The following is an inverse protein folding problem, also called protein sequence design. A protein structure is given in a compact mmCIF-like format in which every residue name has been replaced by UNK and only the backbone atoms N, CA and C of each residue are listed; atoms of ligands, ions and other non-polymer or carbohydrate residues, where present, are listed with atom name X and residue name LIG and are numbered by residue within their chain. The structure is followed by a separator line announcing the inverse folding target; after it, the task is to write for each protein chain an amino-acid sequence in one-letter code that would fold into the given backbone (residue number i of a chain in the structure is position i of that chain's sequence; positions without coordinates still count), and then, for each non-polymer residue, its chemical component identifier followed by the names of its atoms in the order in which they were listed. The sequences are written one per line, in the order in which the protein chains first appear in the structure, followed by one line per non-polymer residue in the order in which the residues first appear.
data_IF_192218146039
#
_entry.id   IF_192218146039
#
_cell.length_a   1.000
_cell.length_b   1.000
_cell.length_c   1.000
_cell.angle_alpha   90.00
_cell.angle_beta   90.00
_cell.angle_gamma   90.00
#
_symmetry.space_group_name_H-M   'P 1'
#
loop_
_entity.id
_entity.type
_entity.pdbx_description
1 polymer ?
#
# COMPACT_ATOMS: atom_id res chain seq x y z
N UNK A 1 5.68 -21.61 -7.71
CA UNK A 1 4.37 -20.34 -8.20
C UNK A 1 4.03 -20.54 -6.81
N UNK A 2 3.47 -19.42 -7.02
CA UNK A 2 3.18 -18.93 -5.55
C UNK A 2 1.92 -17.66 -5.40
N UNK A 3 1.19 -17.79 -4.52
CA UNK A 3 0.43 -16.43 -4.05
C UNK A 3 1.18 -15.79 -3.29
N UNK A 4 1.39 -14.66 -2.83
CA UNK A 4 1.92 -13.77 -1.98
C UNK A 4 0.87 -12.55 -1.17
N UNK A 5 0.74 -12.31 -0.44
CA UNK A 5 0.47 -11.02 0.24
C UNK A 5 0.97 -10.13 0.83
N UNK A 6 0.55 -8.88 0.62
CA UNK A 6 1.62 -7.78 1.45
C UNK A 6 0.15 -7.28 2.35
N UNK A 7 0.71 -7.34 3.52
CA UNK A 7 -0.56 -6.43 4.49
C UNK A 7 -0.39 -5.19 5.00
N UNK A 8 -1.00 -4.44 4.18
CA UNK A 8 -0.78 -2.94 4.19
C UNK A 8 -2.01 -2.39 5.02
N UNK A 9 -1.42 -1.25 6.13
CA UNK A 9 -2.29 -0.66 7.10
C UNK A 9 -2.05 0.99 6.52
N UNK A 10 -2.99 1.46 6.02
CA UNK A 10 -3.08 2.91 6.00
C UNK A 10 -3.21 3.85 7.22
N UNK A 11 -1.95 4.49 7.36
CA UNK A 11 -2.03 5.30 8.80
C UNK A 11 -3.06 6.67 9.18
N UNK A 12 -4.35 6.08 9.13
CA UNK A 12 -5.28 6.75 9.41
C UNK A 12 -6.07 6.62 10.71
N UNK A 13 -6.46 7.87 11.28
CA UNK A 13 -7.09 8.10 12.07
C UNK A 13 -8.34 8.81 11.93
N UNK A 14 -9.66 8.17 13.17
CA UNK A 14 -10.80 8.75 13.03
C UNK A 14 -11.64 10.30 13.14
N UNK A 15 -10.43 11.08 13.41
CA UNK A 15 -11.09 12.79 13.39
C UNK A 15 -10.42 12.89 12.26
N UNK A 16 -9.62 12.51 11.20
CA UNK A 16 -9.00 12.69 10.27
C UNK A 16 -9.66 12.87 9.30
N UNK A 17 -10.95 12.44 8.72
CA UNK A 17 -11.84 12.47 7.31
C UNK A 17 -13.47 13.27 7.76
N UNK A 18 -13.18 14.27 9.34
CA UNK A 18 -13.70 14.67 10.11
C UNK A 18 -13.74 16.71 9.10
N UNK A 19 -15.05 16.59 8.07
CA UNK A 19 -15.23 18.23 7.94
C UNK A 19 -15.96 19.52 8.80
N UNK A 20 -16.37 18.65 9.39
CA UNK A 20 -16.80 19.15 10.65
C UNK A 20 -15.80 20.19 11.97
N UNK A 21 -14.77 19.07 11.91
CA UNK A 21 -13.71 19.37 13.13
C UNK A 21 -12.37 20.66 12.22
N UNK A 22 -11.88 21.56 13.31
CA UNK A 22 -11.02 22.43 12.67
C UNK A 22 -9.42 21.67 12.67
N UNK A 23 -8.49 22.09 11.91
CA UNK A 23 -7.67 21.35 11.70
C UNK A 23 -6.66 21.39 12.55
N UNK A 24 -6.92 22.09 13.79
CA UNK A 24 -5.68 21.88 15.48
C UNK A 24 -7.07 20.40 15.76
N UNK A 25 -8.19 19.97 15.65
CA UNK A 25 -8.87 18.74 15.99
C UNK A 25 -8.89 17.81 15.71
N UNK A 26 -8.27 17.95 14.19
CA UNK A 26 -7.94 16.97 13.48
C UNK A 26 -7.15 16.40 13.44
N UNK A 27 -5.62 16.89 14.56
CA UNK A 27 -4.55 15.95 14.37
C UNK A 27 -4.60 14.82 15.40
N UNK A 28 -4.28 13.86 15.30
CA UNK A 28 -4.23 12.60 15.97
C UNK A 28 -4.02 12.27 17.62
N UNK A 29 -4.75 11.77 18.31
CA UNK A 29 -4.49 11.59 20.07
C UNK A 29 -3.38 11.11 19.76
N UNK A 30 -2.23 11.51 20.35
CA UNK A 30 -0.77 10.45 20.28
C UNK A 30 -0.44 9.59 21.25
N UNK A 31 -1.49 9.32 22.36
CA UNK A 31 -1.55 8.27 23.04
C UNK A 31 -2.36 7.17 22.82
N UNK A 32 -3.35 7.54 22.12
CA UNK A 32 -4.18 7.03 21.03
C UNK A 32 -3.49 6.18 19.79
N UNK A 33 -3.22 7.09 18.77
CA UNK A 33 -2.52 6.65 17.78
C UNK A 33 -1.34 5.39 18.03
N UNK A 34 -0.30 6.07 18.46
CA UNK A 34 0.33 5.00 19.35
C UNK A 34 0.15 3.63 20.21
N UNK A 35 -0.74 3.70 20.72
CA UNK A 35 -2.06 2.44 21.22
C UNK A 35 -2.29 1.72 20.05
N UNK A 36 -2.74 2.18 19.13
CA UNK A 36 -3.28 1.66 17.97
C UNK A 36 -2.31 1.06 17.28
N UNK A 37 -1.18 1.63 16.75
CA UNK A 37 0.33 1.23 15.99
C UNK A 37 0.65 0.21 17.17
N UNK A 38 0.39 0.27 18.49
CA UNK A 38 1.09 -1.10 18.99
C UNK A 38 0.62 -2.43 18.52
N UNK A 39 -1.11 -2.18 18.73
CA UNK A 39 -2.16 -3.35 18.17
C UNK A 39 -1.89 -4.06 17.19
N UNK A 40 -1.24 -2.96 15.60
CA UNK A 40 -1.07 -3.54 14.06
C UNK A 40 0.50 -4.30 14.54
N UNK A 41 1.65 -3.87 15.01
CA UNK A 41 2.31 -4.82 15.68
C UNK A 41 2.23 -6.00 15.95
N UNK A 42 1.36 -6.35 17.44
CA UNK A 42 0.66 -7.07 17.78
C UNK A 42 0.24 -8.40 17.36
N UNK A 43 -0.25 -7.65 16.45
CA UNK A 43 -1.68 -8.33 15.64
C UNK A 43 -0.81 -9.22 14.43
N UNK A 44 0.29 -8.18 13.55
CA UNK A 44 1.36 -8.81 12.59
C UNK A 44 2.44 -9.69 13.15
N UNK A 45 2.43 -9.87 14.46
CA UNK A 45 3.20 -11.18 14.63
C UNK A 45 2.48 -12.74 14.28
N UNK A 46 1.20 -12.44 13.86
CA UNK A 46 0.80 -13.64 13.33
C UNK A 46 1.53 -14.14 12.18
N UNK A 47 1.82 -12.84 10.80
CA UNK A 47 2.08 -13.37 10.14
C UNK A 47 3.59 -13.23 10.06
N UNK A 48 4.48 -13.52 10.75
CA UNK A 48 6.10 -12.98 11.13
C UNK A 48 6.47 -11.63 10.94
N UNK A 49 5.68 -10.53 11.76
CA UNK A 49 5.52 -9.37 11.29
C UNK A 49 5.55 -8.46 10.46
N UNK A 50 5.18 -9.75 8.99
CA UNK A 50 5.27 -8.88 7.67
C UNK A 50 4.31 -7.69 8.12
N UNK A 51 4.06 -6.89 8.07
CA UNK A 51 3.17 -5.50 7.72
C UNK A 51 3.95 -4.20 6.93
N UNK A 52 3.36 -3.71 6.30
CA UNK A 52 4.14 -2.34 5.93
C UNK A 52 2.67 -1.03 6.07
N UNK A 53 3.45 -0.58 6.72
CA UNK A 53 2.50 0.43 7.80
C UNK A 53 2.53 1.95 6.48
N UNK A 54 1.49 2.40 6.51
CA UNK A 54 1.75 4.19 5.49
C UNK A 54 1.81 4.79 6.56
N UNK A 55 2.90 5.55 6.14
CA UNK A 55 2.58 7.16 7.61
C UNK A 55 2.47 8.12 6.36
N UNK A 56 1.43 8.94 7.09
CA UNK A 56 0.81 10.02 6.42
C UNK A 56 1.52 11.61 6.76
N UNK A 57 1.62 11.41 4.73
CA UNK A 57 1.94 13.15 4.62
C UNK A 57 1.14 14.23 4.99
N UNK A 58 -0.23 14.23 5.24
CA UNK A 58 -0.66 15.31 5.40
C UNK A 58 -0.09 16.40 6.11
N UNK A 59 -0.39 17.89 5.47
CA UNK A 59 0.60 18.67 6.43
C UNK A 59 -0.53 18.99 7.66
N UNK A 60 -1.35 18.42 8.16
CA UNK A 60 -2.28 18.49 9.37
C UNK A 60 -1.45 17.31 10.34
N UNK A 61 -0.32 16.70 10.27
CA UNK A 61 -0.31 15.68 11.03
C UNK A 61 1.62 15.17 10.48
N UNK A 62 2.07 15.78 9.39
CA UNK A 62 2.98 15.20 8.76
C UNK A 62 4.41 15.20 10.07
N UNK A 63 4.76 16.26 10.44
CA UNK A 63 5.50 16.53 11.88
C UNK A 63 5.17 15.84 13.09
N UNK A 64 4.20 15.10 13.47
CA UNK A 64 3.87 14.63 14.71
C UNK A 64 4.12 13.32 14.38
N UNK A 65 4.53 12.78 13.30
CA UNK A 65 5.17 11.20 13.10
C UNK A 65 6.54 11.16 13.07
N UNK A 66 7.55 12.33 13.35
CA UNK A 66 8.47 12.88 13.64
C UNK A 66 9.26 13.01 14.96
N UNK A 67 8.02 12.68 15.96
CA UNK A 67 8.41 12.67 17.44
C UNK A 67 8.87 11.46 17.87
N UNK A 68 9.70 11.69 19.06
CA UNK A 68 10.43 10.41 19.42
C UNK A 68 9.52 9.12 19.83
N UNK A 69 8.21 8.68 20.09
CA UNK A 69 7.52 7.91 20.39
C UNK A 69 7.32 7.29 18.92
N UNK A 70 7.52 7.94 18.00
CA UNK A 70 6.51 7.92 16.30
C UNK A 70 7.62 6.64 15.78
N UNK A 71 8.72 7.60 15.80
CA UNK A 71 10.51 7.10 15.34
C UNK A 71 10.57 5.50 16.31
N UNK A 72 10.66 5.60 17.40
CA UNK A 72 10.29 4.49 18.09
C UNK A 72 9.91 3.13 17.56
N UNK A 73 8.16 3.47 17.22
CA UNK A 73 7.76 2.49 16.54
C UNK A 73 8.15 2.10 15.15
N UNK A 74 8.26 2.99 14.58
CA UNK A 74 8.99 2.96 13.03
C UNK A 74 9.89 1.73 13.18
N UNK A 75 11.45 1.89 14.15
CA UNK A 75 12.38 1.09 14.58
C UNK A 75 11.47 0.03 14.33
N UNK A 76 10.56 -0.12 15.68
CA UNK A 76 9.84 -1.63 16.10
C UNK A 76 9.38 -2.55 15.13
N UNK A 77 8.33 -1.71 14.24
CA UNK A 77 7.91 -2.57 12.94
C UNK A 77 9.16 -2.97 12.16
N UNK A 78 10.32 -2.11 11.69
CA UNK A 78 11.39 -2.78 11.29
C UNK A 78 12.19 -4.28 11.52
N UNK A 79 12.37 -3.97 12.87
CA UNK A 79 13.56 -5.24 13.88
C UNK A 79 11.99 -6.27 13.69
N UNK A 80 10.90 -5.84 13.40
CA UNK A 80 10.01 -7.32 13.40
C UNK A 80 9.48 -7.45 12.44
N UNK A 81 10.66 -7.31 11.23
CA UNK A 81 10.55 -7.60 9.67
C UNK A 81 9.25 -6.91 9.39
N UNK A 82 8.78 -6.19 9.40
CA UNK A 82 7.62 -5.06 9.02
C UNK A 82 8.24 -3.92 7.99
N UNK A 83 7.82 -3.36 7.76
CA UNK A 83 8.42 -1.94 6.74
C UNK A 83 7.33 -0.90 7.40
N UNK A 84 7.70 0.41 6.99
CA UNK A 84 7.01 1.98 6.49
C UNK A 84 7.03 2.25 4.99
N UNK A 85 5.91 2.38 4.35
CA UNK A 85 5.85 3.74 3.29
C UNK A 85 5.29 4.71 3.66
N UNK A 86 5.02 5.70 2.84
CA UNK A 86 4.19 6.77 2.42
C UNK A 86 3.06 6.95 2.17
N UNK A 87 2.28 7.59 3.07
CA UNK A 87 0.47 7.78 2.84
C UNK A 87 0.73 9.01 2.28
N UNK A 88 0.60 8.81 1.38
CA UNK A 88 0.33 10.73 0.53
C UNK A 88 -0.99 11.37 0.36
N UNK A 89 -1.08 11.83 1.42
CA UNK A 89 -2.56 13.03 0.90
C UNK A 89 -1.93 14.64 0.65
N UNK A 90 -1.41 14.66 0.04
CA UNK A 90 -1.00 16.82 -0.28
C UNK A 90 -2.79 17.52 -1.16
N UNK A 91 -3.59 16.65 -1.07
CA UNK A 91 -5.02 16.70 -1.90
C UNK A 91 -5.29 17.33 -0.76
N UNK A 92 -6.41 18.70 -1.39
CA UNK A 92 -7.31 18.85 -0.28
C UNK A 92 -8.17 18.22 -0.21
N UNK A 93 -8.77 17.44 0.78
CA UNK A 93 -10.39 16.44 0.92
C UNK A 93 -11.20 16.39 -0.28
N UNK A 94 -11.09 14.91 -0.74
CA UNK A 94 -12.12 15.05 -2.38
C UNK A 94 -11.34 15.90 -3.53
N UNK A 95 -10.10 15.95 -3.68
CA UNK A 95 -9.85 16.83 -4.83
C UNK A 95 -9.41 15.50 -5.35
N UNK A 96 -8.83 16.25 -7.11
CA UNK A 96 -8.64 14.73 -8.08
C UNK A 96 -7.36 14.21 -8.53
N UNK A 97 -6.13 13.81 -7.36
CA UNK A 97 -5.01 14.07 -7.57
C UNK A 97 -4.34 14.18 -8.86
N UNK A 98 -5.12 15.29 -9.15
CA UNK A 98 -4.69 16.43 -9.97
C UNK A 98 -3.58 17.32 -9.15
N UNK A 99 -2.42 16.55 -8.93
CA UNK A 99 -1.18 17.28 -8.66
C UNK A 99 -1.29 18.69 -9.22
N UNK A 100 -2.02 19.86 -8.81
CA UNK A 100 -1.98 21.19 -9.42
C UNK A 100 -0.72 21.50 -9.80
N UNK A 101 0.47 20.82 -8.84
CA UNK A 101 1.75 21.12 -8.83
C UNK A 101 2.71 19.96 -8.91
N UNK A 102 3.40 19.12 -9.47
CA UNK A 102 3.94 18.11 -9.48
C UNK A 102 5.26 18.13 -8.13
N UNK A 103 5.71 19.76 -8.09
CA UNK A 103 7.00 19.94 -7.08
C UNK A 103 6.20 19.91 -5.90
N UNK A 104 4.94 20.47 -5.27
CA UNK A 104 4.43 19.90 -4.54
C UNK A 104 4.20 18.40 -3.75
N UNK A 105 3.96 17.84 -4.88
CA UNK A 105 4.14 16.31 -4.85
C UNK A 105 5.41 16.09 -4.01
N UNK A 106 6.35 16.28 -5.11
CA UNK A 106 7.70 15.73 -5.03
C UNK A 106 8.08 16.34 -3.66
N UNK A 107 7.60 17.37 -2.63
CA UNK A 107 8.31 18.26 -1.85
C UNK A 107 7.80 17.82 -0.68
N UNK A 108 6.64 16.81 -0.25
CA UNK A 108 5.93 16.93 0.47
C UNK A 108 6.14 15.03 0.62
N UNK A 109 6.37 14.02 -0.54
CA UNK A 109 7.03 12.78 -0.64
C UNK A 109 8.69 13.12 0.36
N UNK A 110 9.26 13.92 -0.29
CA UNK A 110 10.41 14.35 0.32
C UNK A 110 10.57 14.40 1.53
N UNK A 111 9.61 15.72 2.44
CA UNK A 111 10.01 16.15 3.50
C UNK A 111 9.25 14.98 4.63
N UNK A 112 8.63 13.85 4.68
CA UNK A 112 8.51 12.54 5.07
C UNK A 112 9.68 12.02 4.68
N UNK A 113 10.19 11.43 3.39
CA UNK A 113 11.23 10.09 3.46
C UNK A 113 12.51 11.06 4.17
N UNK A 114 13.04 12.05 3.94
CA UNK A 114 14.14 12.26 4.28
C UNK A 114 14.63 12.36 5.83
N UNK A 115 13.48 13.18 6.58
CA UNK A 115 13.84 12.70 8.02
C UNK A 115 13.89 11.48 8.44
N UNK A 116 13.20 10.40 8.11
CA UNK A 116 12.73 9.07 8.27
C UNK A 116 14.04 7.99 7.98
N UNK A 117 14.61 8.44 6.95
CA UNK A 117 16.18 8.12 6.40
C UNK A 117 17.17 8.49 7.18
N UNK A 118 17.51 9.61 7.37
CA UNK A 118 18.07 10.07 8.66
C UNK A 118 18.26 9.66 9.91
N UNK A 119 16.57 9.19 9.85
CA UNK A 119 16.51 8.02 11.88
C UNK A 119 17.23 6.57 11.00
N UNK A 120 17.42 6.06 9.88
CA UNK A 120 17.52 4.88 9.30
C UNK A 120 16.69 3.83 9.07
N UNK A 121 16.09 4.56 8.35
CA UNK A 121 14.40 3.62 8.40
C UNK A 121 14.49 4.16 7.04
N UNK A 122 14.09 2.30 6.05
CA UNK A 122 14.01 2.28 4.96
C UNK A 122 12.52 2.38 4.32
N UNK A 123 12.32 3.47 3.12
CA UNK A 123 11.03 3.85 2.78
C UNK A 123 11.20 3.56 1.44
N UNK A 124 10.47 2.50 0.82
CA UNK A 124 10.43 1.71 -0.65
C UNK A 124 9.16 1.83 -1.11
N UNK A 125 8.09 2.03 -0.22
CA UNK A 125 6.55 2.04 -0.89
C UNK A 125 6.09 3.05 -0.56
N UNK A 126 5.08 3.09 -1.35
CA UNK A 126 4.20 4.69 -1.33
C UNK A 126 2.90 4.22 -1.57
N UNK A 127 1.75 4.99 -1.15
CA UNK A 127 0.68 4.87 -1.40
C UNK A 127 0.13 6.22 -1.60
N UNK A 128 -0.97 6.16 -2.64
CA UNK A 128 -1.96 7.60 -2.48
C UNK A 128 -3.49 7.67 -1.74
N UNK A 129 -3.71 8.64 -1.11
CA UNK A 129 -4.47 8.62 -0.12
C UNK A 129 -5.94 8.84 -1.78
N UNK A 130 -7.04 8.08 -1.21
CA UNK A 130 -8.43 7.64 -2.13
C UNK A 130 -8.03 7.01 -3.58
N UNK A 131 -6.78 6.36 -3.49
CA UNK A 131 -6.49 5.69 -4.79
C UNK A 131 -6.09 6.82 -5.51
N UNK A 132 -5.83 7.89 -5.75
CA UNK A 132 -5.73 8.98 -6.92
C UNK A 132 -4.08 8.69 -6.89
N UNK A 133 -3.59 8.62 -8.32
CA UNK A 133 -2.47 8.29 -9.04
C UNK A 133 -2.95 8.65 -10.40
N UNK A 134 -1.37 9.64 -10.49
CA UNK A 134 -1.31 9.86 -12.15
C UNK A 134 0.24 9.42 -12.67
N UNK A 135 0.50 9.36 -14.15
CA UNK A 135 1.66 9.54 -14.49
C UNK A 135 3.05 10.13 -14.39
N UNK A 136 2.16 10.98 -13.70
CA UNK A 136 3.51 12.15 -13.62
C UNK A 136 4.49 12.03 -12.21
N UNK A 137 3.68 11.40 -11.12
CA UNK A 137 3.93 10.72 -9.62
C UNK A 137 5.35 9.80 -10.07
N UNK A 138 5.11 8.97 -11.05
CA UNK A 138 6.27 7.92 -11.43
C UNK A 138 7.52 8.71 -11.08
N UNK A 139 8.16 9.25 -12.10
CA UNK A 139 9.27 9.81 -11.62
C UNK A 139 9.81 10.65 -10.45
N UNK A 140 8.99 11.41 -9.59
CA UNK A 140 9.22 11.27 -8.54
C UNK A 140 8.98 10.52 -7.54
N UNK A 141 8.42 9.07 -7.57
CA UNK A 141 8.90 8.14 -6.65
C UNK A 141 10.35 7.34 -6.98
N UNK A 142 10.81 7.28 -8.28
CA UNK A 142 12.00 6.46 -8.67
C UNK A 142 13.09 7.80 -8.63
N UNK A 143 12.84 9.36 -8.32
CA UNK A 143 13.89 10.38 -7.90
C UNK A 143 13.99 9.51 -6.37
N UNK A 144 12.68 9.67 -5.55
CA UNK A 144 12.78 9.32 -4.04
C UNK A 144 13.43 7.81 -3.62
N UNK A 145 13.98 7.26 -4.57
CA UNK A 145 14.38 6.11 -3.81
C UNK A 145 12.59 4.74 -3.74
N UNK A 146 11.67 5.22 -4.29
CA UNK A 146 10.36 4.40 -3.87
C UNK A 146 10.26 3.60 -4.92
N UNK A 147 10.02 2.06 -4.92
CA UNK A 147 10.23 1.56 -6.06
C UNK A 147 8.37 0.45 -6.24
N UNK A 148 7.87 0.66 -5.39
CA UNK A 148 6.70 -0.11 -4.86
C UNK A 148 5.47 0.97 -4.69
N UNK A 149 4.38 1.10 -5.89
CA UNK A 149 3.21 1.41 -5.13
C UNK A 149 2.50 0.42 -5.21
N UNK A 150 1.48 1.39 -4.19
CA UNK A 150 0.31 -0.10 -3.84
C UNK A 150 -0.96 1.15 -3.81
N UNK A 151 -1.27 2.02 -4.53
CA UNK A 151 -2.38 2.62 -5.05
C UNK A 151 -3.65 1.86 -5.87
N UNK A 152 -3.16 1.01 -6.42
CA UNK A 152 -3.84 -0.10 -7.22
C UNK A 152 -5.64 -0.56 -6.81
N UNK A 153 -6.39 -0.13 -7.62
CA UNK A 153 -7.56 -0.75 -7.33
C UNK A 153 -8.00 -1.12 -8.66
N UNK A 154 -7.81 -2.23 -9.56
CA UNK A 154 -7.34 -2.52 -10.56
C UNK A 154 -9.35 -2.49 -10.91
N UNK A 155 -9.64 -1.86 -12.29
CA UNK A 155 -10.64 -1.36 -12.74
C UNK A 155 -11.63 -0.57 -12.00
N UNK A 156 -10.56 -0.02 -11.07
CA UNK A 156 -11.92 1.22 -10.15
C UNK A 156 -11.87 2.21 -11.04
N UNK A 157 -12.82 2.76 -11.00
CA UNK A 157 -13.32 4.43 -11.45
C UNK A 157 -14.26 4.80 -10.51
N UNK A 158 -13.28 6.08 -9.58
CA UNK A 158 -14.38 6.77 -9.27
C UNK A 158 -14.76 8.37 -9.38
N UNK A 159 -15.70 8.63 -9.02
CA UNK A 159 -16.28 10.15 -9.08
C UNK A 159 -16.80 10.85 -8.03
N UNK A 160 -15.95 12.01 -7.72
CA UNK A 160 -16.79 12.50 -6.43
C UNK A 160 -17.08 14.21 -6.69
N UNK A 161 -17.86 14.74 -7.03
CA UNK A 161 -18.87 16.14 -6.96
C UNK A 161 -18.26 16.45 -8.77
N UNK A 162 -18.39 15.83 -9.39
CA UNK A 162 -18.53 15.16 -10.69
C UNK A 162 -17.20 15.42 -11.61
N UNK A 163 -15.69 15.04 -10.97
CA UNK A 163 -14.49 14.84 -10.93
C UNK A 163 -14.15 13.52 -10.79
N UNK A 164 -13.37 13.06 -11.55
CA UNK A 164 -12.29 11.96 -11.94
C UNK A 164 -11.49 11.44 -11.01
N UNK A 165 -11.67 10.79 -9.36
CA UNK A 165 -10.38 11.01 -8.44
C UNK A 165 -9.47 9.85 -9.01
N UNK A 166 -10.07 9.27 -9.85
CA UNK A 166 -8.98 7.64 -9.26
C UNK A 166 -9.51 6.99 -10.87
N UNK A 167 -8.35 6.84 -11.30
CA UNK A 167 -9.00 5.76 -12.95
C UNK A 167 -7.71 4.57 -13.16
N UNK A 168 -8.34 3.62 -12.11
CA UNK A 168 -7.53 2.18 -12.48
C UNK A 168 -8.06 1.40 -13.86
N UNK A 169 -9.14 1.91 -14.69
CA UNK A 169 -9.64 0.94 -15.77
C UNK A 169 -8.44 0.87 -16.55
N UNK A 170 -8.25 -0.76 -16.65
CA UNK A 170 -7.22 -1.32 -17.71
C UNK A 170 -6.25 -1.67 -17.13
N UNK A 171 -5.94 -1.62 -15.53
CA UNK A 171 -5.07 -1.74 -14.51
C UNK A 171 -4.87 -3.21 -14.38
N UNK A 172 -3.67 -4.26 -14.73
CA UNK A 172 -3.50 -5.55 -14.01
C UNK A 172 -4.09 -5.91 -12.49
N UNK A 173 -4.11 -7.06 -13.09
CA UNK A 173 -4.64 -7.65 -11.83
C UNK A 173 -3.76 -8.41 -10.56
N UNK A 174 -2.28 -8.50 -11.04
CA UNK A 174 -1.50 -8.78 -10.49
C UNK A 174 -0.33 -7.55 -10.55
N UNK A 175 1.12 -7.79 -9.90
CA UNK A 175 1.98 -6.74 -10.05
C UNK A 175 2.29 -6.80 -11.17
N UNK A 176 2.92 -5.26 -11.39
CA UNK A 176 3.76 -5.26 -13.24
C UNK A 176 4.47 -3.75 -12.81
N UNK A 177 5.27 -3.61 -13.70
CA UNK A 177 5.79 -2.55 -13.62
C UNK A 177 4.90 -1.46 -14.61
N UNK A 178 5.64 -0.50 -14.02
CA UNK A 178 4.30 0.88 -14.46
C UNK A 178 4.57 1.46 -16.10
N UNK A 179 3.62 1.71 -16.95
CA UNK A 179 4.33 2.66 -18.02
C UNK A 179 4.38 4.32 -17.33
N UNK A 180 5.16 4.75 -18.12
CA UNK A 180 5.33 6.07 -17.77
C UNK A 180 4.54 7.55 -18.47
N UNK A 181 3.91 6.45 -19.75
CA UNK A 181 2.93 7.38 -20.71
C UNK A 181 1.26 6.96 -19.79
N UNK A 182 1.40 5.98 -19.36
CA UNK A 182 -0.01 5.23 -18.70
C UNK A 182 0.40 3.98 -17.71
N UNK A 183 -0.12 4.84 -16.53
CA UNK A 183 0.03 3.93 -15.16
C UNK A 183 -0.48 3.05 -15.07
N UNK A 184 -1.72 2.82 -15.92
CA UNK A 184 -2.79 1.40 -15.84
C UNK A 184 -1.98 -0.08 -16.54
N UNK A 185 -0.77 0.33 -17.33
CA UNK A 185 -0.15 -0.37 -18.08
C UNK A 185 1.29 -0.61 -17.66
N UNK A 186 1.54 -1.84 -18.06
CA UNK A 186 2.83 -2.26 -17.92
C UNK A 186 3.80 -1.66 -18.75
N UNK A 187 4.81 -0.96 -18.52
CA UNK A 187 6.30 -1.01 -18.98
C UNK A 187 7.14 -0.90 -18.37
N UNK A 188 7.83 0.10 -18.53
CA UNK A 188 9.48 0.13 -18.43
C UNK A 188 9.90 1.06 -17.47
N UNK A 189 8.73 1.59 -16.59
CA UNK A 189 9.21 2.31 -15.06
C UNK A 189 9.71 1.03 -14.02
N UNK A 190 10.94 1.77 -13.30
CA UNK A 190 11.18 0.71 -11.74
C UNK A 190 10.88 0.34 -11.00
N UNK A 191 9.16 1.20 -11.05
CA UNK A 191 8.12 1.23 -10.43
C UNK A 191 7.51 0.03 -10.64
N UNK A 192 7.14 -0.89 -9.12
CA UNK A 192 6.07 -2.04 -9.60
C UNK A 192 4.79 -1.56 -8.92
N UNK A 193 4.01 -1.35 -9.08
CA UNK A 193 2.72 -1.41 -9.05
C UNK A 193 2.16 -2.63 -8.00
N UNK A 194 1.79 -3.14 -6.93
CA UNK A 194 1.19 -4.01 -6.18
C UNK A 194 -0.32 -4.11 -6.15
N UNK A 195 -1.53 -4.51 -6.89
CA UNK A 195 -2.72 -4.31 -6.48
C UNK A 195 -3.46 -4.79 -5.61
N UNK A 196 -4.63 -3.91 -4.99
CA UNK A 196 -5.09 -4.73 -4.05
C UNK A 196 -6.11 -6.22 -4.89
N UNK A 197 -5.86 -6.72 -4.09
CA UNK A 197 -6.37 -8.24 -4.39
C UNK A 197 -7.77 -8.45 -4.38
N UNK A 198 -8.56 -8.88 -5.60
CA UNK A 198 -9.88 -8.71 -5.87
C UNK A 198 -10.50 -10.02 -6.77
N UNK A 199 -11.81 -9.59 -6.38
CA UNK A 199 -12.91 -10.48 -7.47
C UNK A 199 -14.54 -10.19 -7.87
N UNK A 200 -14.35 -9.85 -9.02
CA UNK A 200 -15.61 -8.69 -9.43
C UNK A 200 -15.00 -6.97 -9.09
N UNK A 201 -15.94 -6.45 -8.00
CA UNK A 201 -16.36 -5.74 -7.26
C UNK A 201 -15.93 -5.81 -6.15
N UNK A 202 -15.41 -6.68 -5.61
CA UNK A 202 -14.79 -6.98 -4.11
C UNK A 202 -13.45 -7.09 -4.04
N UNK A 203 -12.93 -6.46 -2.85
CA UNK A 203 -11.31 -6.57 -2.99
C UNK A 203 -10.62 -6.94 -1.39
N UNK A 204 -9.77 -7.10 -1.40
CA UNK A 204 -9.02 -7.56 -0.21
C UNK A 204 -9.16 -6.69 0.77
N UNK A 205 -10.13 -5.40 1.13
CA UNK A 205 -10.08 -4.49 1.80
C UNK A 205 -10.78 -4.62 2.90
N UNK A 206 -10.32 -5.03 4.53
CA UNK A 206 -11.15 -5.68 5.38
C UNK A 206 -11.67 -4.64 5.90
N UNK A 207 -11.90 -3.53 5.93
CA UNK A 207 -12.68 -2.72 6.42
C UNK A 207 -14.09 -2.79 5.85
N UNK A 208 -14.25 -2.71 4.73
CA UNK A 208 -15.62 -3.02 3.91
C UNK A 208 -16.35 -4.28 3.25
N UNK A 209 -15.10 -5.51 3.44
CA UNK A 209 -15.31 -6.66 2.63
C UNK A 209 -15.44 -7.99 3.53
N UNK A 210 -16.72 -8.45 3.85
CA UNK A 210 -17.07 -9.28 4.39
C UNK A 210 -15.73 -10.84 4.69
N UNK A 211 -15.71 -11.38 5.80
CA UNK A 211 -14.67 -12.75 6.04
C UNK A 211 -14.99 -13.54 4.50
N UNK A 212 -16.22 -13.82 4.79
CA UNK A 212 -16.82 -14.62 3.62
C UNK A 212 -16.26 -14.40 2.08
N UNK A 213 -16.23 -12.78 2.19
CA UNK A 213 -15.80 -12.43 0.99
C UNK A 213 -14.17 -12.43 0.27
N UNK A 214 -13.63 -12.18 1.90
CA UNK A 214 -11.95 -12.45 1.70
C UNK A 214 -11.82 -13.88 1.71
N UNK A 215 -12.66 -14.64 2.38
CA UNK A 215 -12.35 -16.21 2.26
C UNK A 215 -12.05 -16.63 0.00
N UNK A 216 -13.74 -16.07 0.10
CA UNK A 216 -13.26 -16.54 -1.38
C UNK A 216 -12.66 -15.86 -2.35
N UNK A 217 -12.44 -14.50 -2.24
CA UNK A 217 -11.07 -13.45 -3.22
C UNK A 217 -9.92 -14.90 -2.51
N UNK A 218 -9.57 -14.81 -1.36
CA UNK A 218 -7.91 -15.69 -1.40
C UNK A 218 -8.00 -17.21 -2.15
N UNK A 219 -9.01 -18.02 -1.93
CA UNK A 219 -9.07 -18.76 -3.03
C UNK A 219 -9.06 -18.62 -4.33
N UNK A 220 -10.25 -17.73 -4.64
CA UNK A 220 -9.72 -17.82 -6.16
C UNK A 220 -8.25 -17.02 -6.96
N UNK A 221 -7.87 -16.29 -5.87
CA UNK A 221 -6.38 -15.95 -6.44
C UNK A 221 -5.35 -17.31 -6.04
N UNK A 222 -5.68 -18.28 -5.26
CA UNK A 222 -4.88 -19.26 -4.70
C UNK A 222 -5.41 -20.54 -6.46
N UNK A 223 -6.13 -20.70 -7.13
CA UNK A 223 -7.00 -21.52 -8.24
C UNK A 223 -6.29 -20.60 -9.20
N UNK A 224 -6.19 -19.45 -9.28
CA UNK A 224 -5.36 -18.66 -10.68
C UNK A 224 -4.15 -18.89 -10.40
N UNK A 225 -3.38 -18.90 -9.84
CA UNK A 225 -2.10 -19.21 -9.41
C UNK A 225 -2.01 -20.73 -10.52
N UNK A 226 -2.65 -21.58 -10.39
CA UNK A 226 -2.42 -22.61 -11.18
C UNK A 226 -2.53 -22.88 -12.70
N UNK A 227 -2.82 -21.53 -13.13
CA UNK A 227 -3.57 -21.13 -14.67
C UNK A 227 -2.41 -20.18 -15.05
N UNK A 228 -2.31 -18.87 -14.07
CA UNK A 228 -1.19 -17.96 -14.62
C UNK A 228 0.53 -18.35 -14.58
N UNK A 229 0.87 -18.28 -15.84
CA UNK A 229 2.51 -18.02 -15.52
C UNK A 229 3.29 -17.42 -14.95
N UNK A 230 3.25 -17.68 -13.42
CA UNK A 230 4.02 -16.80 -12.68
C UNK A 230 3.61 -16.31 -11.27
N UNK A 231 4.53 -15.66 -10.28
CA UNK A 231 4.00 -14.77 -8.98
C UNK A 231 2.42 -14.50 -9.31
N UNK A 232 1.80 -14.22 -8.06
CA UNK A 232 0.39 -13.56 -7.81
C UNK A 232 0.98 -13.04 -6.65
N UNK A 233 1.39 -11.24 -6.68
CA UNK A 233 1.70 -10.30 -5.91
C UNK A 233 0.50 -9.65 -5.43
N UNK A 234 -0.11 -9.39 -4.48
CA UNK A 234 -1.24 -8.70 -4.22
C UNK A 234 -1.29 -8.28 -2.69
N UNK A 235 -2.09 -6.74 -2.84
CA UNK A 235 -1.85 -6.35 -1.25
C UNK A 235 -3.52 -6.58 -0.40
N UNK A 236 -3.13 -6.80 0.96
CA UNK A 236 -4.49 -6.69 1.61
C UNK A 236 -4.46 -5.07 2.49
N UNK A 237 -5.25 -4.79 2.72
CA UNK A 237 -5.90 -3.32 3.02
C UNK A 237 -6.51 -3.24 4.40
N UNK A 238 -6.32 -2.67 5.03
CA UNK A 238 -6.69 -2.53 6.62
C UNK A 238 -6.30 -1.06 6.97
N UNK A 239 -7.05 -0.18 7.67
CA UNK A 239 -6.76 0.98 8.33
C UNK A 239 -6.28 1.30 9.96
N UNK A 240 -5.39 2.15 10.44
CA UNK A 240 -5.07 2.10 11.32
C UNK A 240 -6.06 1.90 12.83
N UNK A 241 -6.81 3.51 12.39
CA UNK A 241 -8.45 3.08 12.95
C UNK A 241 -9.28 1.89 13.16
N UNK A 242 -8.82 1.05 12.46
CA UNK A 242 -9.63 -0.32 12.77
C UNK A 242 -9.13 -1.04 14.27
N UNK A 243 -7.63 -0.87 14.21
CA UNK A 243 -7.61 -1.43 15.83
C UNK A 243 -7.88 -0.99 16.85
N UNK A 244 -8.82 0.09 17.11
CA UNK A 244 -9.74 0.71 18.11
C UNK A 244 -10.38 -0.33 18.99
N UNK A 245 -11.27 -1.30 18.10
CA UNK A 245 -12.08 -1.65 18.76
C UNK A 245 -11.93 -3.93 18.65
N UNK A 246 -12.22 -3.83 19.68
CA UNK A 246 -11.61 -5.40 20.07
C UNK A 246 -12.40 -6.72 19.03
N UNK A 247 -13.95 -6.68 18.49
CA UNK A 247 -13.62 -6.74 17.36
C UNK A 247 -13.40 -7.14 15.81
N UNK A 248 -13.01 -5.54 15.82
CA UNK A 248 -12.37 -5.50 14.86
C UNK A 248 -11.20 -5.72 14.29
N UNK A 249 -10.25 -5.86 15.65
CA UNK A 249 -8.95 -6.34 15.50
C UNK A 249 -8.87 -8.09 15.51
N UNK A 250 -10.40 -8.73 16.23
CA UNK A 250 -10.59 -10.39 15.79
C UNK A 250 -10.94 -10.47 14.12
N UNK A 251 -11.54 -9.36 13.87
CA UNK A 251 -11.79 -9.57 12.42
C UNK A 251 -10.93 -9.32 11.60
N UNK A 252 -10.24 -8.40 11.52
CA UNK A 252 -8.22 -8.36 10.92
C UNK A 252 -7.63 -9.91 11.41
N UNK A 253 -7.45 -10.32 12.14
CA UNK A 253 -6.87 -11.14 12.72
C UNK A 253 -7.55 -12.43 12.21
N UNK A 254 -8.59 -12.51 12.02
CA UNK A 254 -9.40 -13.95 10.84
C UNK A 254 -9.07 -13.40 9.56
N UNK A 255 -8.86 -12.25 8.84
CA UNK A 255 -8.49 -12.74 7.48
C UNK A 255 -7.23 -12.75 6.93
N UNK A 256 -6.42 -12.17 7.89
CA UNK A 256 -4.72 -12.89 7.88
C UNK A 256 -4.81 -14.08 8.22
N UNK A 257 -5.56 -15.47 8.88
CA UNK A 257 -5.87 -16.80 8.90
C UNK A 257 -5.84 -16.95 7.81
N UNK A 258 -7.08 -16.58 7.44
CA UNK A 258 -7.90 -16.96 5.99
C UNK A 258 -7.03 -16.74 5.15
N UNK A 259 -6.08 -15.50 4.55
CA UNK A 259 -4.95 -15.12 3.61
C UNK A 259 -3.88 -16.22 3.75
N UNK A 260 -3.41 -17.12 5.06
CA UNK A 260 -2.20 -17.89 5.68
C UNK A 260 -2.98 -18.99 5.23
N UNK A 261 -4.05 -18.98 4.67
CA UNK A 261 -4.16 -20.59 4.25
C UNK A 261 -4.06 -20.91 2.87
N UNK A 262 -3.92 -19.91 2.40
CA UNK A 262 -4.18 -19.91 0.41
C UNK A 262 -2.85 -18.69 -0.47
N UNK A 263 -2.20 -18.58 0.67
CA UNK A 263 -0.61 -18.22 0.25
C UNK A 263 0.17 -17.66 1.61
N UNK A 264 1.34 -16.96 1.00
CA UNK A 264 2.55 -16.51 2.22
C UNK A 264 2.19 -14.79 2.35
N UNK A 265 2.56 -14.55 3.02
CA UNK A 265 2.56 -12.73 3.42
C UNK A 265 4.50 -12.70 3.27
N UNK A 266 4.36 -11.57 2.48
CA UNK A 266 5.95 -10.78 2.42
C UNK A 266 5.90 -9.58 2.54
N UNK A 267 7.01 -9.33 2.87
CA UNK A 267 7.22 -7.61 3.25
C UNK A 267 7.75 -7.20 1.87
N UNK A 268 7.33 -5.30 1.92
CA UNK A 268 7.30 -4.88 0.62
C UNK A 268 9.04 -5.30 0.15
N UNK A 269 10.37 -4.97 1.04
CA UNK A 269 11.66 -5.46 1.14
C UNK A 269 11.76 -6.86 0.50
N UNK A 270 10.76 -8.01 0.18
CA UNK A 270 10.77 -9.29 -0.36
C UNK A 270 10.23 -9.54 -2.04
N UNK A 271 9.24 -8.14 -2.20
CA UNK A 271 8.55 -8.33 -3.25
C UNK A 271 9.65 -8.16 -4.28
N UNK A 272 11.13 -7.42 -4.58
CA UNK A 272 11.67 -7.78 -5.74
C UNK A 272 12.31 -8.72 -5.49
N UNK A 273 12.47 -9.34 -4.45
CA UNK A 273 13.22 -10.59 -4.83
C UNK A 273 12.46 -12.24 -5.47
N UNK A 274 10.98 -12.10 -4.94
CA UNK A 274 10.08 -12.72 -5.70
C UNK A 274 9.87 -12.52 -6.90
N UNK A 275 9.81 -11.11 -7.55
CA UNK A 275 10.02 -10.67 -9.12
C UNK A 275 11.01 -11.28 -9.72
N UNK A 276 12.17 -10.91 -9.16
CA UNK A 276 13.24 -11.59 -9.63
C UNK A 276 13.72 -12.78 -9.86
N UNK A 277 13.13 -13.76 -9.03
CA UNK A 277 13.27 -15.15 -8.79
C UNK A 277 12.23 -16.05 -9.76
N UNK A 278 11.42 -15.19 -10.40
CA UNK A 278 10.43 -15.55 -11.82
C UNK A 278 11.37 -15.02 -12.77
N UNK A 279 11.87 -13.91 -13.19
CA UNK A 279 12.67 -13.42 -14.17
C UNK A 279 13.72 -14.35 -14.39
N UNK A 280 14.35 -14.77 -13.29
CA UNK A 280 15.39 -15.91 -13.44
C UNK A 280 15.17 -16.75 -13.86
N UNK A 281 14.03 -17.48 -13.54
CA UNK A 281 13.43 -18.87 -14.56
C UNK A 281 12.88 -18.41 -16.44
N UNK A 282 12.84 -17.47 -16.01
CA UNK A 282 12.07 -16.86 -17.60
C UNK A 282 13.43 -16.83 -18.74
N UNK A 283 14.63 -16.84 -18.11
CA UNK A 283 16.00 -16.20 -18.89
C UNK A 283 16.64 -17.59 -18.75
N UNK A 284 16.18 -18.69 -18.70
CA UNK A 284 16.44 -19.89 -18.70
C UNK A 284 15.70 -20.84 -19.88
N UNK A 285 14.00 -20.03 -20.18
CA UNK A 285 13.42 -20.73 -21.40
C UNK A 285 13.47 -20.11 -22.84
N UNK A 286 13.86 -18.70 -22.72
CA UNK A 286 13.64 -17.72 -23.99
C UNK A 286 15.10 -16.48 -23.66
N UNK A 287 16.24 -17.07 -24.70
CA UNK A 287 17.12 -15.96 -25.05
C UNK A 287 17.24 -16.25 -26.85
N UNK A 288 15.59 -15.96 -27.81
CA UNK A 288 15.55 -15.70 -28.82
C UNK A 288 14.35 -14.78 -28.91
N UNK A 289 14.73 -13.25 -28.64
CA UNK A 289 14.22 -12.03 -29.52
C UNK A 289 14.70 -10.89 -29.85
N UNK A 290 15.62 -11.30 -31.42
CA UNK A 290 15.86 -10.55 -32.40
C UNK A 290 15.90 -8.89 -32.04
N UNK A 291 16.72 -8.07 -31.50
CA UNK A 291 15.87 -6.43 -31.74
C UNK A 291 16.02 -6.54 -33.71
N UNK A 292 14.81 -5.88 -34.11
CA UNK A 292 14.96 -5.63 -35.65
C UNK A 292 14.32 -3.85 -35.08
#
# INVERSE_FOLDING_TARGET
MSLYFVFTVDGDWDEYFSTELTKAKRKPHRKGLAWLIKHEIKIARSIGGKLLHFVHTSPVAREYFFQPIFIALWKEIEKKGGSIGVHCHEEGLFSRGELKDPIMLEKSIRSLTEPLRKEGLTLISYRSGYLSFCKSVIPILEKNGILLDFSCFSGRYLHYEGRLIANWRGAPKNYYYMCYLDHCREGESNVVEIPIGKIKKRALYIDVTSLLDIWMIARHLAKKEKTIKGNIIVSLLTHTYEFSYLWKRLRIRAALFICSRYGSFINDKEVPDVIKEEKGMKNYENRNCSRK
#
